data_IF_191017983733
#
_entry.id   IF_191017983733
#
_cell.length_a   1.000
_cell.length_b   1.000
_cell.length_c   1.000
_cell.angle_alpha   90.00
_cell.angle_beta   90.00
_cell.angle_gamma   90.00
#
_symmetry.space_group_name_H-M   'P 1'
#
loop_
_entity.id
_entity.type
_entity.pdbx_description
1 polymer ?
#
# COMPACT_ATOMS: atom_id res chain seq x y z
N UNK A 1 -80.80 4.37 -44.91
CA UNK A 1 -80.76 4.71 -46.59
C UNK A 1 -79.70 4.55 -46.81
N UNK A 2 -79.71 3.20 -47.88
CA UNK A 2 -79.08 3.30 -49.40
C UNK A 2 -77.44 3.58 -49.73
N UNK A 3 -76.53 2.72 -49.29
CA UNK A 3 -76.06 2.18 -50.39
C UNK A 3 -74.94 3.08 -51.20
N UNK A 4 -73.96 2.07 -52.13
CA UNK A 4 -72.64 1.71 -52.20
C UNK A 4 -72.15 2.18 -53.67
N UNK A 5 -70.90 1.52 -54.11
CA UNK A 5 -69.51 1.43 -53.90
C UNK A 5 -68.91 1.85 -55.02
N UNK A 6 -67.56 2.29 -54.83
CA UNK A 6 -66.59 2.20 -56.16
C UNK A 6 -64.99 1.39 -55.75
N UNK A 7 -65.17 0.13 -56.56
CA UNK A 7 -64.09 -0.29 -56.53
C UNK A 7 -62.76 0.17 -57.48
N UNK A 8 -61.78 0.83 -57.62
CA UNK A 8 -60.64 1.04 -58.77
C UNK A 8 -59.34 0.19 -58.22
N UNK A 9 -59.15 -0.83 -58.92
CA UNK A 9 -58.12 -1.64 -59.68
C UNK A 9 -56.70 -0.91 -59.71
N UNK A 10 -55.74 -1.23 -58.94
CA UNK A 10 -54.34 -1.52 -58.89
C UNK A 10 -53.30 -1.71 -60.22
N UNK A 11 -52.09 -0.84 -60.68
CA UNK A 11 -51.66 -1.66 -61.07
C UNK A 11 -50.31 -1.95 -60.37
N UNK A 12 -49.86 -2.96 -60.21
CA UNK A 12 -48.59 -3.87 -59.60
C UNK A 12 -47.80 -2.99 -60.42
N UNK A 13 -46.32 -2.77 -59.56
CA UNK A 13 -45.45 -1.92 -60.08
C UNK A 13 -44.35 -3.37 -59.20
N UNK A 14 -43.57 -3.97 -59.95
CA UNK A 14 -42.03 -4.74 -59.83
C UNK A 14 -41.23 -3.76 -59.34
N UNK A 15 -41.17 -3.71 -57.92
CA UNK A 15 -39.49 -2.95 -57.39
C UNK A 15 -38.10 -3.98 -57.33
N UNK A 16 -37.42 -4.57 -57.98
CA UNK A 16 -36.33 -4.94 -57.97
C UNK A 16 -35.43 -4.58 -56.46
N UNK A 17 -35.58 -5.86 -55.76
CA UNK A 17 -35.01 -5.88 -54.31
C UNK A 17 -32.92 -5.40 -54.82
N UNK A 18 -32.66 -4.56 -54.81
CA UNK A 18 -31.16 -3.89 -54.29
C UNK A 18 -30.60 -4.38 -53.22
N UNK A 19 -29.74 -5.83 -53.06
CA UNK A 19 -29.62 -6.37 -51.43
C UNK A 19 -28.49 -5.69 -51.70
N UNK A 20 -28.12 -4.25 -50.87
CA UNK A 20 -26.95 -3.68 -50.38
C UNK A 20 -26.67 -4.47 -49.26
N UNK A 21 -25.37 -5.08 -49.46
CA UNK A 21 -25.41 -5.76 -48.32
C UNK A 21 -24.01 -4.58 -47.50
N UNK A 22 -24.15 -4.05 -46.70
CA UNK A 22 -24.05 -3.48 -45.27
C UNK A 22 -23.51 -4.23 -44.40
N UNK A 23 -22.13 -4.65 -44.67
CA UNK A 23 -21.40 -5.21 -44.04
C UNK A 23 -20.31 -4.31 -42.94
N UNK A 24 -21.12 -3.50 -42.04
CA UNK A 24 -20.18 -2.79 -41.53
C UNK A 24 -20.66 -3.24 -39.97
N UNK A 25 -19.49 -4.03 -40.05
CA UNK A 25 -18.74 -4.34 -38.26
C UNK A 25 -18.29 -2.50 -38.19
N UNK A 26 -18.68 -1.86 -37.61
CA UNK A 26 -18.12 -1.26 -36.96
C UNK A 26 -17.07 -1.50 -35.68
N UNK A 27 -16.09 -1.46 -36.23
CA UNK A 27 -15.29 -1.68 -35.18
C UNK A 27 -15.09 -0.29 -34.37
N UNK A 28 -15.89 -0.24 -33.23
CA UNK A 28 -15.01 0.89 -32.56
C UNK A 28 -13.92 1.47 -32.10
N UNK A 29 -12.96 2.22 -33.41
CA UNK A 29 -11.63 2.13 -33.50
C UNK A 29 -11.03 2.86 -32.61
N UNK A 30 -11.10 2.85 -31.13
CA UNK A 30 -10.27 3.45 -30.40
C UNK A 30 -9.36 2.56 -30.10
N UNK A 31 -8.04 3.58 -29.26
CA UNK A 31 -6.94 2.32 -28.69
C UNK A 31 -7.45 1.61 -28.04
N UNK A 32 -6.67 0.62 -27.78
CA UNK A 32 -7.25 -0.91 -26.93
C UNK A 32 -6.53 -0.11 -25.89
N UNK A 33 -7.56 -0.05 -24.42
CA UNK A 33 -6.83 0.61 -23.01
C UNK A 33 -7.07 -0.80 -22.25
N UNK A 34 -5.94 -0.40 -21.57
CA UNK A 34 -5.07 -0.89 -20.42
C UNK A 34 -5.52 -0.56 -19.08
N UNK A 35 -6.87 -1.06 -18.51
CA UNK A 35 -7.15 -0.48 -17.14
C UNK A 35 -6.20 -0.66 -15.47
N UNK A 36 -5.62 -0.04 -15.27
CA UNK A 36 -4.44 0.06 -14.02
C UNK A 36 -5.48 0.44 -13.13
N UNK A 37 -5.57 -0.32 -11.64
CA UNK A 37 -6.42 -0.31 -10.57
C UNK A 37 -5.61 0.17 -9.57
N UNK A 38 -5.05 1.23 -8.89
CA UNK A 38 -4.16 1.63 -8.59
C UNK A 38 -4.42 2.45 -7.03
N UNK A 39 -3.79 2.14 -5.95
CA UNK A 39 -3.98 3.22 -4.68
C UNK A 39 -3.75 4.90 -4.94
N UNK A 40 -4.53 5.60 -4.21
CA UNK A 40 -3.66 7.48 -4.23
C UNK A 40 -2.69 7.24 -4.12
N UNK A 41 -1.84 8.44 -5.02
CA UNK A 41 -0.43 8.12 -5.09
C UNK A 41 -0.43 9.66 -6.08
N UNK A 42 0.18 10.65 -5.51
CA UNK A 42 0.48 11.82 -6.16
C UNK A 42 1.35 11.71 -7.00
N UNK A 43 0.88 12.75 -8.12
CA UNK A 43 1.53 12.84 -9.89
C UNK A 43 1.79 11.57 -10.35
N UNK A 44 1.12 10.46 -10.01
CA UNK A 44 1.16 9.03 -10.92
C UNK A 44 0.19 9.26 -12.10
N UNK A 45 -0.80 9.82 -12.64
CA UNK A 45 -0.96 10.23 -13.62
C UNK A 45 0.11 10.71 -14.86
N UNK A 46 1.04 11.41 -14.14
CA UNK A 46 2.06 11.78 -15.29
C UNK A 46 2.83 10.24 -15.39
N UNK A 47 3.01 9.90 -14.69
CA UNK A 47 3.85 8.38 -14.93
C UNK A 47 2.79 7.66 -15.60
N UNK A 48 1.89 7.17 -16.00
CA UNK A 48 0.42 7.15 -16.35
C UNK A 48 0.60 7.50 -17.91
N UNK A 49 0.61 8.75 -17.91
CA UNK A 49 0.34 9.64 -19.44
C UNK A 49 2.21 9.37 -20.18
N UNK A 50 3.36 9.37 -19.55
CA UNK A 50 4.66 8.93 -20.29
C UNK A 50 4.18 7.48 -20.43
N UNK A 51 3.67 6.15 -20.00
CA UNK A 51 4.07 4.69 -20.32
C UNK A 51 2.28 5.10 -21.37
N UNK A 52 1.90 5.50 -21.23
CA UNK A 52 1.14 5.72 -22.92
C UNK A 52 1.33 6.40 -24.21
N UNK A 53 1.92 7.29 -23.40
CA UNK A 53 3.21 7.74 -25.18
C UNK A 53 4.10 6.94 -25.26
N UNK A 54 4.56 6.01 -24.35
CA UNK A 54 5.88 5.16 -24.93
C UNK A 54 4.84 3.42 -25.53
N UNK A 55 3.77 3.48 -25.28
CA UNK A 55 3.42 2.55 -26.07
C UNK A 55 2.80 2.62 -27.25
N UNK A 56 3.32 3.86 -27.78
CA UNK A 56 3.27 4.50 -29.70
C UNK A 56 1.91 4.03 -30.10
N UNK A 57 1.09 4.42 -29.73
CA UNK A 57 -0.41 4.02 -30.34
C UNK A 57 -1.05 2.58 -30.02
N UNK A 58 -0.31 1.83 -29.31
CA UNK A 58 -0.33 0.15 -29.04
C UNK A 58 -1.97 0.46 -28.77
N UNK A 59 -1.93 0.83 -26.93
CA UNK A 59 -2.84 1.13 -26.02
C UNK A 59 -2.29 2.16 -25.27
N UNK A 60 -3.72 2.93 -24.61
CA UNK A 60 -3.54 4.03 -23.76
C UNK A 60 -3.70 3.03 -22.57
N UNK A 61 -3.26 3.72 -21.18
CA UNK A 61 -3.45 3.21 -20.39
C UNK A 61 -4.66 4.15 -19.05
N UNK A 62 -5.50 3.78 -18.82
CA UNK A 62 -6.72 3.89 -17.93
C UNK A 62 -6.31 3.82 -16.27
N UNK A 63 -5.94 4.65 -15.38
CA UNK A 63 -5.96 4.65 -14.26
C UNK A 63 -7.43 5.00 -13.55
N UNK A 64 -7.35 4.10 -12.96
CA UNK A 64 -8.71 3.69 -11.82
C UNK A 64 -8.35 3.60 -10.34
N UNK A 65 -8.66 4.72 -9.60
CA UNK A 65 -8.21 4.84 -8.57
C UNK A 65 -8.81 4.54 -7.66
N UNK A 66 -8.11 3.45 -6.81
CA UNK A 66 -8.90 2.57 -5.75
C UNK A 66 -9.07 3.45 -4.33
N UNK A 67 -10.12 3.12 -3.41
CA UNK A 67 -10.14 3.55 -2.00
C UNK A 67 -8.92 4.21 -1.29
N UNK A 68 -9.21 4.80 -0.53
CA UNK A 68 -8.15 5.60 0.56
C UNK A 68 -7.27 3.92 1.20
N UNK A 69 -8.53 3.41 2.20
CA UNK A 69 -7.70 2.56 2.91
C UNK A 69 -7.53 0.81 2.32
N UNK A 70 -6.37 0.43 2.51
CA UNK A 70 -5.92 -0.80 2.18
C UNK A 70 -6.88 -1.81 1.94
N UNK A 71 -8.06 -1.99 3.49
CA UNK A 71 -9.03 -3.01 3.59
C UNK A 71 -10.38 -2.73 2.38
N UNK A 72 -10.40 -1.79 2.35
CA UNK A 72 -11.46 -1.24 1.19
C UNK A 72 -10.90 -1.49 -0.53
N UNK A 73 -9.18 -1.28 -0.71
CA UNK A 73 -8.60 -1.61 -2.06
C UNK A 73 -8.95 -3.05 -1.95
N UNK A 74 -8.76 -3.99 -1.30
CA UNK A 74 -8.54 -5.51 -1.33
C UNK A 74 -10.02 -5.44 -1.55
N UNK A 75 -11.15 -5.51 -1.00
CA UNK A 75 -12.32 -5.85 -0.93
C UNK A 75 -13.04 -5.34 -2.36
N UNK A 76 -13.04 -4.20 -2.71
CA UNK A 76 -13.19 -4.08 -4.68
C UNK A 76 -12.35 -4.68 -5.32
N UNK A 77 -10.99 -4.99 -5.22
CA UNK A 77 -10.55 -5.94 -6.22
C UNK A 77 -11.04 -7.53 -5.86
N UNK A 78 -11.26 -7.85 -4.54
CA UNK A 78 -11.28 -9.62 -4.61
C UNK A 78 -12.95 -9.61 -4.88
N UNK A 79 -14.02 -8.84 -4.82
CA UNK A 79 -15.04 -9.11 -5.56
C UNK A 79 -14.98 -8.70 -6.91
N UNK A 80 -14.41 -7.95 -7.41
CA UNK A 80 -14.85 -7.83 -8.91
C UNK A 80 -13.74 -9.53 -9.68
N UNK A 81 -12.68 -9.72 -8.67
CA UNK A 81 -11.85 -10.81 -9.69
C UNK A 81 -12.81 -12.11 -9.41
N UNK A 82 -13.66 -12.27 -8.08
CA UNK A 82 -14.27 -13.44 -7.38
C UNK A 82 -15.55 -13.80 -8.46
N UNK A 83 -15.97 -12.57 -9.57
CA UNK A 83 -16.86 -12.17 -10.19
C UNK A 83 -16.49 -12.50 -11.82
N UNK A 84 -15.31 -13.20 -12.13
CA UNK A 84 -14.44 -12.98 -13.15
C UNK A 84 -14.41 -11.94 -13.71
N UNK A 85 -14.15 -10.65 -13.14
CA UNK A 85 -14.36 -9.46 -14.21
C UNK A 85 -13.27 -9.49 -15.17
N UNK A 86 -13.30 -9.28 -16.28
CA UNK A 86 -12.24 -8.98 -17.66
C UNK A 86 -11.82 -7.63 -18.14
N UNK A 87 -12.48 -6.39 -17.25
CA UNK A 87 -11.98 -4.89 -17.03
C UNK A 87 -10.99 -4.72 -16.04
N UNK A 88 -10.26 -5.91 -15.17
CA UNK A 88 -8.95 -5.25 -14.67
C UNK A 88 -8.14 -6.36 -14.95
N UNK A 89 -7.02 -5.27 -15.95
CA UNK A 89 -5.58 -5.70 -16.53
C UNK A 89 -4.51 -5.63 -15.44
N UNK A 90 -4.26 -4.40 -14.82
CA UNK A 90 -3.44 -3.99 -14.09
C UNK A 90 -3.61 -3.72 -12.90
N UNK A 91 -3.10 -4.75 -11.83
CA UNK A 91 -3.83 -4.65 -9.89
C UNK A 91 -2.48 -4.13 -9.59
N UNK A 92 -2.67 -3.05 -8.70
CA UNK A 92 -1.71 -2.18 -7.45
C UNK A 92 -2.36 -3.25 -6.35
N UNK A 93 -1.43 -4.34 -6.32
CA UNK A 93 -1.25 -5.15 -4.61
C UNK A 93 -0.67 -4.61 -3.31
N UNK A 94 -1.05 -4.32 -2.42
CA UNK A 94 -0.14 -4.07 -1.34
C UNK A 94 0.60 -5.84 -0.88
N UNK A 95 1.98 -5.54 -0.84
CA UNK A 95 2.78 -6.30 -0.40
C UNK A 95 2.28 -7.56 -0.05
N UNK A 96 1.27 -7.48 1.08
CA UNK A 96 0.59 -8.47 2.04
C UNK A 96 -0.44 -9.75 0.90
N UNK A 97 -1.13 -8.95 -0.34
CA UNK A 97 -2.02 -9.49 -0.59
C UNK A 97 -1.67 -10.90 -2.08
N UNK A 98 -0.50 -10.72 -2.25
CA UNK A 98 0.33 -11.18 -3.31
C UNK A 98 0.20 -12.74 -3.52
N UNK A 99 0.40 -13.45 -1.91
CA UNK A 99 -0.08 -14.81 -1.71
C UNK A 99 -1.32 -15.10 -1.89
N UNK A 100 -2.04 -14.50 -1.36
CA UNK A 100 -3.82 -14.40 -1.65
C UNK A 100 -4.26 -14.61 -3.28
N UNK A 101 -3.81 -13.60 -3.60
CA UNK A 101 -4.56 -13.40 -5.13
C UNK A 101 -3.71 -14.07 -5.95
N UNK A 102 -2.78 -14.87 -5.82
CA UNK A 102 -1.87 -16.03 -6.74
C UNK A 102 -2.82 -17.13 -6.37
N UNK A 103 -2.97 -18.16 -5.19
CA UNK A 103 -3.62 -18.70 -4.20
C UNK A 103 -5.01 -19.26 -5.26
N UNK A 104 -5.77 -17.95 -4.95
CA UNK A 104 -7.36 -17.74 -5.70
C UNK A 104 -6.76 -18.03 -7.09
N UNK A 105 -5.45 -17.99 -8.13
CA UNK A 105 -5.97 -17.96 -9.53
C UNK A 105 -6.11 -17.00 -9.79
N UNK A 106 -6.02 -15.32 -9.46
CA UNK A 106 -6.69 -14.53 -9.92
C UNK A 106 -5.37 -13.54 -10.93
N UNK A 107 -4.31 -14.14 -10.45
CA UNK A 107 -2.99 -13.01 -11.17
C UNK A 107 -2.32 -14.27 -12.09
N UNK A 108 -1.48 -13.51 -12.53
CA UNK A 108 -0.81 -14.43 -13.86
C UNK A 108 0.56 -14.59 -12.91
N UNK A 109 1.65 -15.47 -13.61
CA UNK A 109 3.10 -15.92 -13.28
C UNK A 109 3.79 -15.22 -14.24
N UNK A 110 4.64 -14.12 -13.66
CA UNK A 110 5.71 -13.38 -14.61
C UNK A 110 6.79 -14.66 -14.86
N UNK A 111 7.38 -15.05 -15.68
CA UNK A 111 8.04 -15.67 -16.43
C UNK A 111 9.18 -15.67 -17.40
N UNK A 112 10.09 -16.16 -17.45
CA UNK A 112 11.04 -16.06 -18.84
C UNK A 112 11.96 -14.75 -18.80
N UNK A 113 11.86 -14.23 -20.01
CA UNK A 113 12.62 -12.56 -19.44
C UNK A 113 11.77 -11.92 -19.17
N UNK A 114 10.79 -11.70 -18.42
CA UNK A 114 9.56 -10.76 -18.25
C UNK A 114 10.11 -11.36 -15.93
N UNK A 115 9.93 -12.04 -15.87
CA UNK A 115 10.43 -12.59 -14.22
C UNK A 115 12.09 -11.87 -14.66
N UNK A 116 13.21 -12.35 -15.25
CA UNK A 116 14.57 -11.96 -15.14
C UNK A 116 14.47 -10.33 -14.88
N UNK A 117 13.44 -9.39 -16.06
CA UNK A 117 14.04 -7.84 -15.52
C UNK A 117 13.10 -7.65 -14.10
N UNK A 118 12.24 -8.04 -13.87
CA UNK A 118 11.76 -7.95 -12.55
C UNK A 118 12.66 -8.11 -11.27
N UNK A 119 13.93 -9.19 -11.11
CA UNK A 119 14.33 -9.49 -10.28
C UNK A 119 15.54 -8.70 -10.36
N UNK A 120 16.01 -8.12 -11.83
CA UNK A 120 17.16 -7.82 -11.66
C UNK A 120 17.11 -5.85 -11.61
N UNK A 121 18.24 -5.63 -9.94
CA UNK A 121 18.32 -4.70 -9.00
C UNK A 121 17.18 -4.49 -8.53
N UNK A 122 16.10 -5.51 -8.40
CA UNK A 122 15.13 -5.19 -7.21
C UNK A 122 15.59 -5.37 -5.70
N UNK A 123 15.25 -4.77 -4.63
CA UNK A 123 16.09 -5.11 -3.75
C UNK A 123 15.23 -6.04 -2.99
N UNK A 124 15.86 -7.28 -2.18
CA UNK A 124 15.47 -8.37 -1.70
C UNK A 124 13.98 -8.67 -1.19
N UNK A 125 13.80 -7.24 0.23
CA UNK A 125 12.64 -7.52 0.55
C UNK A 125 11.50 -7.39 -0.54
N UNK A 126 11.23 -6.27 -0.94
CA UNK A 126 10.20 -6.20 -1.86
C UNK A 126 9.98 -7.05 -2.43
N UNK A 127 11.41 -8.04 -3.42
CA UNK A 127 11.00 -8.87 -4.43
C UNK A 127 10.58 -10.47 -3.69
N UNK A 128 10.63 -10.34 -2.08
CA UNK A 128 10.06 -11.41 -1.20
C UNK A 128 8.49 -11.19 -1.59
N UNK A 129 7.95 -10.16 -1.52
CA UNK A 129 6.51 -9.91 -1.26
C UNK A 129 5.62 -10.12 -2.67
N UNK A 130 6.53 -9.93 -3.86
CA UNK A 130 6.19 -10.81 -4.83
C UNK A 130 5.98 -11.84 -5.35
N UNK A 131 6.44 -12.80 -4.68
CA UNK A 131 6.79 -14.17 -4.82
C UNK A 131 5.46 -14.96 -4.00
N UNK A 132 4.98 -16.36 -4.28
CA UNK A 132 4.23 -16.87 -4.02
C UNK A 132 4.94 -18.45 -3.96
N UNK A 133 5.08 -19.65 -3.08
CA UNK A 133 5.38 -20.82 -3.40
C UNK A 133 6.49 -20.82 -4.59
N UNK A 134 7.52 -20.50 -4.32
CA UNK A 134 8.67 -19.87 -5.11
C UNK A 134 8.55 -19.20 -6.72
N UNK A 135 7.59 -19.12 -7.17
CA UNK A 135 7.30 -18.13 -8.51
C UNK A 135 6.22 -17.05 -8.08
N UNK A 136 7.15 -15.92 -9.48
CA UNK A 136 7.26 -14.69 -9.12
C UNK A 136 5.66 -14.47 -9.90
N UNK A 137 4.90 -13.43 -8.82
CA UNK A 137 3.34 -13.41 -9.45
C UNK A 137 3.14 -11.93 -9.66
N UNK A 138 4.12 -11.23 -8.71
CA UNK A 138 4.06 -9.65 -9.11
C UNK A 138 5.22 -8.88 -9.42
N UNK A 139 5.31 -7.54 -9.44
CA UNK A 139 6.46 -6.98 -9.92
C UNK A 139 6.54 -5.68 -9.22
N UNK A 140 7.27 -5.75 -7.98
CA UNK A 140 7.34 -4.36 -7.25
C UNK A 140 7.45 -3.23 -7.37
N UNK A 141 6.84 -2.24 -7.49
CA UNK A 141 6.79 -0.94 -8.19
C UNK A 141 7.38 0.19 -7.65
N UNK A 142 6.80 -0.11 -5.74
CA UNK A 142 7.52 0.75 -5.26
C UNK A 142 7.49 -0.04 -3.55
N UNK A 143 8.10 0.22 -2.83
CA UNK A 143 8.35 -0.08 -1.60
C UNK A 143 8.18 1.00 -0.68
N UNK A 144 8.44 0.62 0.96
CA UNK A 144 8.01 1.63 2.05
C UNK A 144 8.74 1.25 3.18
N UNK A 145 8.88 2.20 4.10
CA UNK A 145 9.56 2.00 5.86
C UNK A 145 8.84 3.20 6.31
N UNK A 146 8.33 2.89 7.65
CA UNK A 146 7.84 4.20 8.01
C UNK A 146 9.58 4.37 8.81
N UNK A 147 9.13 6.01 9.02
CA UNK A 147 10.44 6.77 9.69
C UNK A 147 9.35 7.80 11.07
N UNK A 148 10.36 7.78 11.80
CA UNK A 148 10.36 8.89 12.85
C UNK A 148 10.52 10.06 11.86
N UNK A 149 9.59 11.54 12.04
CA UNK A 149 9.42 12.60 11.49
C UNK A 149 9.63 13.45 12.75
N UNK A 150 10.51 14.60 12.61
CA UNK A 150 10.42 15.73 13.47
C UNK A 150 10.59 16.68 13.95
N UNK A 151 10.32 17.72 14.58
CA UNK A 151 11.16 18.55 14.80
C UNK A 151 12.17 19.41 15.20
N UNK A 152 13.35 19.74 14.36
CA UNK A 152 14.61 20.17 14.90
C UNK A 152 14.57 20.90 16.08
N UNK A 153 13.36 22.20 15.53
CA UNK A 153 13.47 22.94 16.34
C UNK A 153 13.20 22.90 17.67
N UNK A 154 12.44 22.07 18.17
CA UNK A 154 11.85 21.53 19.46
C UNK A 154 13.19 20.53 20.24
N UNK A 155 13.19 19.52 19.31
CA UNK A 155 14.86 18.86 19.53
C UNK A 155 15.67 18.15 18.41
N UNK A 156 16.82 19.26 19.01
CA UNK A 156 18.12 18.92 17.84
C UNK A 156 18.46 17.86 17.69
N UNK A 157 18.19 17.15 18.19
CA UNK A 157 18.15 15.51 18.42
C UNK A 157 17.10 14.48 18.23
N UNK A 158 17.13 13.50 17.20
CA UNK A 158 15.77 12.39 17.25
C UNK A 158 16.32 11.57 18.43
N UNK A 159 15.00 11.12 18.88
CA UNK A 159 15.22 9.86 20.12
C UNK A 159 15.34 8.71 19.15
N UNK A 160 16.27 7.77 20.21
CA UNK A 160 16.32 6.39 19.84
C UNK A 160 15.58 5.57 20.12
N UNK A 161 14.82 5.55 20.98
CA UNK A 161 14.20 4.88 21.52
C UNK A 161 12.63 5.29 21.88
N UNK A 162 11.72 4.34 21.90
CA UNK A 162 10.25 4.56 22.25
C UNK A 162 10.60 5.59 23.68
N UNK A 163 10.61 4.87 24.55
CA UNK A 163 11.27 5.39 25.91
C UNK A 163 11.20 6.39 25.55
N UNK A 164 12.53 7.02 25.04
CA UNK A 164 13.31 8.12 25.03
C UNK A 164 12.20 9.42 24.36
N UNK A 165 11.40 8.66 23.27
CA UNK A 165 10.58 9.36 22.69
C UNK A 165 9.79 10.19 23.39
N UNK A 166 8.99 9.33 24.04
CA UNK A 166 8.08 9.62 24.95
C UNK A 166 8.00 10.63 26.12
N UNK A 167 9.80 10.63 26.89
CA UNK A 167 10.05 11.48 27.69
C UNK A 167 10.56 12.89 27.15
N UNK A 168 11.14 12.99 25.52
CA UNK A 168 11.32 14.00 24.90
C UNK A 168 9.59 14.69 25.16
N UNK A 169 8.90 14.08 24.60
CA UNK A 169 7.17 14.62 24.23
C UNK A 169 6.79 15.07 25.75
N UNK A 170 7.43 14.17 27.07
CA UNK A 170 6.58 15.04 28.40
C UNK A 170 7.27 15.76 28.70
N UNK A 171 9.10 16.45 28.16
CA UNK A 171 9.49 17.36 28.55
C UNK A 171 8.91 18.73 27.91
N UNK A 172 8.47 18.53 27.01
CA UNK A 172 8.10 19.54 25.59
C UNK A 172 6.56 20.25 26.23
N UNK A 173 5.89 19.13 26.80
CA UNK A 173 4.59 19.22 27.25
C UNK A 173 4.69 20.37 28.64
N UNK A 174 5.96 19.76 28.95
CA UNK A 174 5.69 20.74 30.46
C UNK A 174 6.56 21.77 30.36
N UNK A 175 7.01 22.20 29.43
CA UNK A 175 7.93 23.70 29.14
C UNK A 175 6.90 24.23 27.79
N UNK A 176 5.34 23.35 28.04
CA UNK A 176 4.14 24.38 26.87
C UNK A 176 4.27 24.03 26.00
N UNK A 177 5.23 23.45 25.27
CA UNK A 177 5.33 23.29 23.66
C UNK A 177 4.92 22.01 22.86
N UNK A 178 4.72 21.98 21.40
CA UNK A 178 4.40 21.34 20.91
C UNK A 178 4.62 20.04 21.06
N UNK A 179 4.27 18.87 21.91
CA UNK A 179 4.42 17.85 22.27
C UNK A 179 3.97 16.89 22.14
N UNK A 180 2.70 16.70 20.72
CA UNK A 180 2.21 15.40 20.59
C UNK A 180 2.59 14.40 19.89
N UNK A 181 2.96 12.73 20.53
CA UNK A 181 3.46 11.81 19.40
C UNK A 181 2.28 10.98 18.32
N UNK A 182 2.48 11.16 17.24
CA UNK A 182 1.41 11.00 16.43
C UNK A 182 1.55 9.61 15.94
N UNK A 183 0.74 8.72 15.36
CA UNK A 183 0.85 6.97 14.96
C UNK A 183 -0.41 7.37 14.70
N UNK A 184 -0.54 6.44 13.70
CA UNK A 184 -2.04 5.58 13.41
C UNK A 184 -2.36 4.63 14.05
N UNK A 185 -3.28 4.74 13.99
CA UNK A 185 -4.36 4.21 15.49
C UNK A 185 -5.38 3.52 15.57
N UNK A 186 -6.37 3.86 14.49
CA UNK A 186 -7.51 2.96 14.10
C UNK A 186 -7.68 1.50 13.76
N UNK A 187 -8.52 1.38 13.40
CA UNK A 187 -9.15 -0.41 13.62
C UNK A 187 -8.77 -0.56 12.16
N UNK A 188 -7.74 -0.84 11.44
CA UNK A 188 -7.42 -1.55 9.91
C UNK A 188 -6.05 -1.84 9.63
N UNK A 189 -5.56 -2.03 8.79
CA UNK A 189 -4.16 -2.61 8.35
C UNK A 189 -2.82 -1.88 8.86
N UNK A 190 -3.39 -0.51 9.23
CA UNK A 190 -1.64 0.81 9.69
C UNK A 190 -1.59 0.27 11.21
N UNK A 191 -2.42 0.37 11.94
CA UNK A 191 -2.25 -0.32 12.94
C UNK A 191 -1.54 -1.77 13.28
N UNK A 192 -1.69 -2.63 12.05
CA UNK A 192 -1.62 -4.02 12.21
C UNK A 192 0.43 -3.99 12.07
N UNK A 193 0.34 -2.56 10.92
CA UNK A 193 1.68 -2.54 10.34
C UNK A 193 2.49 -1.92 11.48
N UNK A 194 2.07 -0.95 12.48
CA UNK A 194 2.76 -0.84 13.79
C UNK A 194 2.47 -1.97 14.70
N UNK A 195 2.19 -2.62 15.04
CA UNK A 195 2.29 -3.88 15.74
C UNK A 195 3.59 -4.66 15.83
N UNK A 196 3.78 -5.01 14.17
CA UNK A 196 4.15 -6.09 13.29
C UNK A 196 5.62 -5.11 13.62
N UNK A 197 5.56 -3.88 13.39
CA UNK A 197 6.63 -2.97 13.68
C UNK A 197 7.78 -3.32 15.10
N UNK A 198 7.08 -3.54 15.69
CA UNK A 198 7.11 -3.43 17.63
C UNK A 198 7.51 -4.85 17.89
N UNK A 199 6.57 -5.64 17.17
CA UNK A 199 6.67 -7.24 17.69
C UNK A 199 8.29 -7.77 17.23
N UNK A 200 8.64 -7.46 15.55
CA UNK A 200 9.65 -7.63 15.12
C UNK A 200 10.68 -6.99 16.00
N UNK A 201 10.70 -4.93 15.99
CA UNK A 201 11.74 -4.87 17.15
C UNK A 201 11.81 -4.96 18.19
N UNK A 202 11.11 -6.02 19.27
CA UNK A 202 11.30 -6.69 20.22
C UNK A 202 12.12 -8.13 19.98
N UNK A 203 12.01 -8.61 18.58
CA UNK A 203 12.78 -9.69 17.96
C UNK A 203 11.76 -10.95 18.31
N UNK A 204 10.41 -10.80 18.74
CA UNK A 204 8.85 -11.59 18.70
C UNK A 204 8.38 -11.92 17.03
N UNK A 205 7.70 -12.35 16.71
CA UNK A 205 6.58 -12.60 15.62
C UNK A 205 5.36 -13.12 15.95
N UNK A 206 4.33 -12.43 14.88
CA UNK A 206 3.70 -12.69 14.71
C UNK A 206 3.20 -14.04 14.25
N UNK A 207 3.53 -14.82 12.90
CA UNK A 207 3.42 -16.00 13.08
C UNK A 207 4.77 -17.02 12.79
N UNK A 208 4.67 -17.89 13.14
CA UNK A 208 5.92 -18.83 12.08
C UNK A 208 5.82 -18.92 11.01
N UNK A 209 7.34 -19.05 11.30
CA UNK A 209 8.50 -18.96 9.48
C UNK A 209 7.33 -19.54 8.56
N UNK A 210 6.68 -20.62 8.78
CA UNK A 210 6.00 -21.46 7.52
C UNK A 210 5.16 -20.83 7.42
N UNK A 211 4.37 -19.95 8.85
CA UNK A 211 2.92 -18.87 8.51
C UNK A 211 1.84 -19.82 8.80
N UNK A 212 1.95 -21.17 9.63
CA UNK A 212 1.31 -22.24 9.50
C UNK A 212 0.47 -21.92 11.40
N UNK A 213 1.38 -21.56 12.18
CA UNK A 213 1.07 -20.94 13.80
C UNK A 213 1.21 -19.89 14.27
N UNK A 214 0.06 -18.85 14.64
CA UNK A 214 0.43 -18.21 15.80
C UNK A 214 1.23 -18.11 16.63
N UNK A 215 2.48 -17.22 16.57
CA UNK A 215 3.45 -16.84 17.90
C UNK A 215 3.02 -16.58 18.53
N UNK A 216 3.18 -14.69 18.49
CA UNK A 216 2.28 -13.76 19.82
C UNK A 216 3.37 -14.01 21.29
N UNK A 217 4.64 -14.18 21.16
CA UNK A 217 5.90 -14.24 22.60
C UNK A 217 6.20 -13.16 23.45
N UNK A 218 7.23 -13.51 24.13
CA UNK A 218 7.36 -12.19 24.60
C UNK A 218 7.56 -10.91 23.93
N UNK A 219 8.17 -11.05 22.72
CA UNK A 219 8.33 -9.77 22.63
C UNK A 219 6.93 -9.32 21.74
N UNK A 220 5.74 -10.01 21.47
CA UNK A 220 4.63 -9.33 21.15
C UNK A 220 3.84 -8.87 22.51
N UNK A 221 4.13 -9.18 24.16
CA UNK A 221 3.73 -8.50 24.98
C UNK A 221 4.42 -7.56 25.13
N UNK A 222 5.88 -7.25 24.78
CA UNK A 222 6.70 -5.93 24.82
C UNK A 222 6.19 -4.53 24.27
N UNK A 223 5.93 -5.36 22.47
CA UNK A 223 5.14 -4.81 21.66
C UNK A 223 3.66 -3.98 22.17
N UNK A 224 3.27 -4.69 22.92
CA UNK A 224 1.69 -4.67 23.29
C UNK A 224 1.65 -3.89 24.30
N UNK A 225 2.51 -3.75 25.51
CA UNK A 225 3.04 -2.81 26.28
C UNK A 225 3.39 -1.52 25.80
N UNK A 226 4.14 -1.33 24.97
CA UNK A 226 4.57 -0.09 23.82
C UNK A 226 3.05 0.92 23.56
N UNK A 227 2.18 0.12 22.29
CA UNK A 227 1.37 0.42 22.57
C UNK A 227 0.12 1.68 23.21
N UNK A 228 0.14 0.34 24.48
CA UNK A 228 -0.71 0.80 25.61
C UNK A 228 0.34 2.00 26.06
N UNK A 229 1.21 1.70 26.65
CA UNK A 229 1.98 3.27 27.21
C UNK A 229 1.75 4.70 25.81
N UNK A 230 2.15 4.55 25.59
CA UNK A 230 2.02 5.20 24.30
C UNK A 230 0.22 5.94 24.38
N UNK A 231 -0.85 4.88 23.92
CA UNK A 231 -1.91 5.09 23.88
C UNK A 231 -2.54 5.93 25.11
N UNK A 232 -2.20 5.42 26.30
CA UNK A 232 -2.69 5.78 27.97
C UNK A 232 -1.79 7.49 28.51
N UNK A 233 -0.77 7.51 27.38
CA UNK A 233 0.58 8.61 27.84
C UNK A 233 -0.34 10.31 27.70
N UNK A 234 0.03 11.04 28.54
CA UNK A 234 -0.43 12.31 28.50
C UNK A 234 0.47 13.22 27.09
N UNK A 235 1.02 12.63 26.03
CA UNK A 235 1.56 13.20 25.34
C UNK A 235 0.92 12.61 23.89
N UNK A 236 0.00 11.41 24.14
CA UNK A 236 -0.51 10.65 22.85
C UNK A 236 -1.84 11.87 22.24
N UNK A 237 -1.88 11.37 21.44
CA UNK A 237 -3.21 12.28 20.58
C UNK A 237 -4.80 11.37 21.12
N UNK A 238 -5.45 12.83 21.48
CA UNK A 238 -6.98 12.11 21.69
C UNK A 238 -7.24 11.17 20.50
N UNK A 239 -7.03 11.89 19.34
CA UNK A 239 -7.62 10.88 18.05
C UNK A 239 -7.11 9.59 17.43
N UNK A 240 -6.07 9.18 18.51
CA UNK A 240 -5.13 8.04 17.84
C UNK A 240 -5.79 6.74 17.82
N UNK A 241 -6.45 6.43 18.10
CA UNK A 241 -7.99 5.47 18.11
C UNK A 241 -8.61 5.65 16.53
N UNK A 242 -8.45 7.04 16.19
CA UNK A 242 -9.55 6.63 14.96
C UNK A 242 -7.93 7.39 13.67
N UNK A 243 -7.45 7.67 14.06
CA UNK A 243 -6.22 8.18 13.14
C UNK A 243 -5.41 7.00 12.09
N UNK A 244 -5.24 7.78 10.87
CA UNK A 244 -4.50 7.35 9.97
C UNK A 244 -3.75 8.05 9.44
N UNK A 245 -2.93 7.85 8.11
CA UNK A 245 -1.67 8.15 7.70
C UNK A 245 -1.71 9.94 7.52
N UNK A 246 -2.86 10.06 6.85
CA UNK A 246 -3.14 11.18 6.21
C UNK A 246 -3.61 12.37 7.36
N UNK A 247 -4.64 11.48 8.62
CA UNK A 247 -4.95 11.82 10.09
C UNK A 247 -3.70 13.00 10.75
N UNK A 248 -3.04 12.04 11.07
CA UNK A 248 -1.64 12.31 11.46
C UNK A 248 -0.68 13.30 11.14
N UNK A 249 -0.82 12.95 9.44
CA UNK A 249 0.60 14.08 8.75
C UNK A 249 -0.35 15.26 8.43
N UNK A 250 -1.50 15.37 8.77
CA UNK A 250 -2.37 16.67 9.09
C UNK A 250 -2.47 17.24 10.04
N UNK A 251 -2.08 16.67 11.35
CA UNK A 251 -2.05 17.06 12.52
C UNK A 251 -0.83 17.70 12.85
N UNK A 252 0.60 16.95 12.40
CA UNK A 252 1.46 17.36 12.21
C UNK A 252 1.98 18.72 11.34
N UNK A 253 1.29 18.15 10.28
CA UNK A 253 1.23 19.81 9.68
C UNK A 253 1.11 21.24 10.07
N UNK A 254 -0.17 21.20 10.69
CA UNK A 254 -0.53 22.30 11.66
C UNK A 254 0.07 22.81 13.08
N UNK A 255 1.10 21.95 12.77
CA UNK A 255 2.55 22.29 14.05
C UNK A 255 2.34 22.59 15.48
N UNK A 256 1.01 21.36 15.75
CA UNK A 256 0.91 20.86 16.94
C UNK A 256 1.50 19.89 17.70
N UNK A 257 2.59 19.13 16.97
CA UNK A 257 3.37 17.85 17.47
C UNK A 257 4.55 17.92 17.62
N UNK A 258 5.12 17.19 18.13
CA UNK A 258 6.88 16.58 18.31
C UNK A 258 7.06 15.54 17.00
N UNK A 259 6.52 14.71 17.05
CA UNK A 259 6.63 13.46 16.75
C UNK A 259 5.96 12.80 15.91
N UNK A 260 5.66 12.98 14.80
CA UNK A 260 4.98 11.58 13.92
C UNK A 260 5.52 9.87 13.64
N UNK A 261 4.98 9.08 13.53
CA UNK A 261 5.66 7.95 12.75
C UNK A 261 5.08 7.75 11.64
N UNK A 262 5.18 7.82 10.72
CA UNK A 262 4.47 7.54 9.20
C UNK A 262 5.48 7.82 8.18
N UNK A 263 5.13 7.13 6.77
CA UNK A 263 6.29 6.76 5.68
C UNK A 263 6.41 8.12 4.90
N UNK A 264 7.62 8.35 4.31
CA UNK A 264 8.24 9.02 3.28
C UNK A 264 7.34 9.81 2.58
N UNK A 265 6.30 9.52 1.87
CA UNK A 265 5.53 10.53 1.37
C UNK A 265 4.68 11.87 2.07
N UNK A 266 5.06 11.56 3.28
CA UNK A 266 5.16 12.79 4.52
C UNK A 266 5.80 14.48 3.64
N UNK A 267 7.22 13.72 3.32
CA UNK A 267 8.09 15.25 3.11
C UNK A 267 7.54 15.56 1.94
N UNK A 268 7.14 14.71 0.67
CA UNK A 268 6.64 15.68 -0.48
C UNK A 268 5.61 16.35 -0.29
N UNK A 269 4.26 15.83 0.35
CA UNK A 269 3.45 16.23 1.08
C UNK A 269 3.06 17.47 1.76
N UNK A 270 4.45 17.69 2.92
CA UNK A 270 4.65 18.36 3.68
C UNK A 270 5.12 20.09 2.66
N UNK A 271 6.17 19.41 2.16
CA UNK A 271 7.06 20.81 1.10
C UNK A 271 6.32 21.34 0.30
N UNK A 272 5.18 21.15 -0.47
CA UNK A 272 3.81 21.63 -1.24
C UNK A 272 3.18 22.23 0.12
N UNK A 273 3.02 21.54 1.03
CA UNK A 273 1.46 22.53 1.69
C UNK A 273 2.16 23.27 2.43
N UNK A 274 3.29 22.91 3.36
CA UNK A 274 3.76 24.20 4.10
C UNK A 274 5.36 24.08 4.64
N UNK A 275 6.11 24.99 3.38
CA UNK A 275 6.94 25.22 3.46
C UNK A 275 8.02 25.85 4.36
N UNK A 276 7.51 26.63 5.59
CA UNK A 276 7.85 26.73 6.87
C UNK A 276 8.53 25.89 7.63
N UNK A 277 7.57 24.66 7.61
CA UNK A 277 7.59 23.62 8.75
C UNK A 277 8.77 22.74 7.86
N UNK A 278 8.59 22.78 6.61
CA UNK A 278 10.14 22.04 5.74
C UNK A 278 11.68 22.11 6.25
N UNK A 279 11.46 23.58 6.60
CA UNK A 279 13.14 23.76 7.17
C UNK A 279 13.70 23.43 8.60
N UNK A 280 12.53 23.30 9.34
CA UNK A 280 12.98 22.37 11.05
C UNK A 280 12.00 20.77 10.56
N UNK A 281 11.61 20.03 9.96
CA UNK A 281 11.23 18.70 9.77
C UNK A 281 12.57 18.02 9.39
N UNK A 282 12.67 17.33 10.33
CA UNK A 282 13.89 16.10 10.23
C UNK A 282 13.02 15.03 9.89
N UNK A 283 14.09 13.62 9.85
CA UNK A 283 13.68 12.05 9.83
C UNK A 283 14.69 11.29 10.55
N UNK A 284 14.45 10.52 11.07
CA UNK A 284 15.50 9.15 11.79
C UNK A 284 14.68 8.21 11.12
N UNK A 285 15.60 7.13 11.51
CA UNK A 285 14.80 5.84 11.74
C UNK A 285 14.28 5.28 12.41
N UNK A 286 13.10 4.13 12.37
CA UNK A 286 12.67 3.90 13.75
C UNK A 286 12.66 3.84 14.77
N UNK A 287 12.08 4.13 16.16
CA UNK A 287 12.59 4.44 17.05
C UNK A 287 12.95 3.24 17.73
N UNK A 288 13.52 2.34 18.35
CA UNK A 288 13.95 0.81 19.09
C UNK A 288 13.05 1.08 20.35
N UNK A 289 12.52 -0.16 20.65
CA UNK A 289 12.07 -0.39 21.48
C UNK A 289 12.81 -0.76 23.41
N UNK A 290 14.09 -1.76 22.75
CA UNK A 290 14.97 -1.49 23.89
C UNK A 290 16.16 -0.49 23.40
N UNK A 291 17.19 0.35 23.91
CA UNK A 291 17.40 1.49 23.57
C UNK A 291 19.16 0.43 22.97
N UNK A 292 19.25 -0.27 23.51
CA UNK A 292 20.34 -0.92 23.40
C UNK A 292 20.01 -1.86 21.68
N UNK A 293 19.31 -1.55 21.10
CA UNK A 293 18.61 -2.24 20.10
C UNK A 293 19.24 -1.51 18.55
N UNK A 294 19.01 -2.00 17.46
CA UNK A 294 18.40 -0.75 16.09
C UNK A 294 16.97 -1.28 15.94
N UNK A 295 16.38 -0.34 15.59
CA UNK A 295 14.76 -0.12 15.24
C UNK A 295 14.83 -1.04 14.29
N UNK A 296 13.73 -1.80 14.06
CA UNK A 296 13.33 -2.08 12.82
C UNK A 296 11.87 -1.82 12.23
N UNK A 297 12.07 -1.33 11.22
CA UNK A 297 10.94 -0.97 10.34
C UNK A 297 9.60 -2.15 9.53
N UNK A 298 8.32 -2.23 9.35
CA UNK A 298 7.89 -3.07 8.69
C UNK A 298 7.78 -2.71 6.97
N UNK A 299 8.20 -3.32 6.23
CA UNK A 299 8.05 -3.32 5.08
C UNK A 299 7.22 -2.56 4.66
N UNK A 300 6.45 -2.09 3.61
CA UNK A 300 5.24 -1.32 3.22
C UNK A 300 5.47 -1.69 1.33
N UNK A 301 4.99 -1.37 0.76
CA UNK A 301 4.92 -1.06 -0.70
C UNK A 301 3.23 -1.48 -1.53
N UNK A 302 3.88 -1.37 -3.17
CA UNK A 302 2.94 -2.09 -4.09
C UNK A 302 3.28 -2.70 -4.84
N UNK A 303 2.68 -3.98 -5.28
CA UNK A 303 3.59 -4.70 -6.30
C UNK A 303 2.13 -4.76 -7.48
N UNK A 304 2.74 -4.72 -8.81
CA UNK A 304 2.02 -4.44 -9.68
C UNK A 304 1.61 -5.97 -10.20
N UNK A 305 0.55 -6.65 -10.28
CA UNK A 305 0.24 -8.17 -10.89
C UNK A 305 -0.57 -7.78 -12.04
N UNK A 306 -0.49 -9.01 -12.60
CA UNK A 306 -1.47 -8.95 -14.49
C UNK A 306 -2.52 -9.87 -13.64
N UNK A 307 -4.14 -9.37 -14.26
CA UNK A 307 -5.10 -10.28 -14.03
C UNK A 307 -5.10 -11.40 -14.78
N UNK A 308 -5.48 -12.65 -14.14
CA UNK A 308 -5.67 -13.65 -14.76
C UNK A 308 -6.87 -13.84 -15.73
N UNK A 309 -7.80 -12.70 -15.25
CA UNK A 309 -8.90 -12.58 -16.58
C UNK A 309 -8.85 -11.66 -17.58
N UNK A 310 -7.73 -10.85 -17.47
CA UNK A 310 -7.36 -9.42 -18.72
C UNK A 310 -7.34 -10.31 -20.03
N UNK A 311 -8.15 -9.76 -20.71
CA UNK A 311 -7.95 -10.48 -21.85
C UNK A 311 -6.75 -9.35 -23.27
N UNK A 312 -6.21 -8.85 -22.72
CA UNK A 312 -4.76 -7.99 -23.29
C UNK A 312 -3.94 -8.30 -22.32
N UNK A 313 -3.65 -9.37 -21.82
CA UNK A 313 -2.04 -9.79 -21.10
C UNK A 313 -0.89 -9.57 -21.21
N UNK A 314 -0.67 -9.47 -22.53
CA UNK A 314 0.72 -9.08 -22.90
C UNK A 314 0.39 -7.29 -22.62
N UNK A 315 -0.05 -6.44 -23.67
CA UNK A 315 0.00 -5.32 -23.05
C UNK A 315 -0.06 -4.79 -22.04
N UNK A 316 -0.78 -5.53 -21.13
CA UNK A 316 -0.86 -5.75 -19.53
C UNK A 316 0.69 -5.34 -18.49
N UNK A 317 1.22 -6.90 -18.93
CA UNK A 317 2.90 -6.87 -18.66
C UNK A 317 3.63 -6.02 -19.32
N UNK A 318 3.60 -5.63 -20.61
CA UNK A 318 4.49 -4.38 -21.07
C UNK A 318 3.86 -2.81 -20.58
N UNK A 319 2.85 -2.70 -19.83
CA UNK A 319 2.23 -1.61 -19.16
C UNK A 319 3.08 -1.57 -17.84
N UNK A 320 2.77 -2.40 -16.96
CA UNK A 320 3.57 -2.62 -15.94
C UNK A 320 4.61 -2.49 -15.77
N UNK A 321 5.12 -2.99 -16.80
CA UNK A 321 7.15 -2.88 -16.50
C UNK A 321 7.15 -1.45 -17.07
N UNK A 322 6.61 -0.98 -17.80
CA UNK A 322 6.70 0.42 -17.82
C UNK A 322 6.21 1.24 -16.67
N UNK A 323 5.05 1.18 -15.69
CA UNK A 323 5.11 1.64 -14.55
C UNK A 323 5.77 1.64 -13.67
N UNK A 324 6.54 0.52 -13.39
CA UNK A 324 7.83 -0.16 -12.70
C UNK A 324 9.16 0.53 -12.91
N UNK A 325 9.33 1.00 -14.07
CA UNK A 325 10.82 0.93 -14.23
C UNK A 325 11.30 2.25 -13.83
N UNK A 326 13.06 1.54 -13.59
CA UNK A 326 13.55 2.42 -12.73
C UNK A 326 13.53 4.36 -12.98
N UNK A 327 12.59 4.79 -14.14
CA UNK A 327 12.33 6.00 -14.40
C UNK A 327 11.18 6.53 -13.65
N UNK A 328 10.26 5.70 -13.71
CA UNK A 328 8.69 5.71 -13.38
C UNK A 328 9.34 5.76 -11.87
N UNK A 329 10.01 4.91 -11.65
CA UNK A 329 10.21 4.74 -9.49
C UNK A 329 11.27 5.98 -9.41
N UNK A 330 12.08 6.43 -9.83
CA UNK A 330 12.64 7.46 -9.36
C UNK A 330 11.53 9.09 -9.86
N UNK A 331 10.84 8.95 -10.94
CA UNK A 331 9.97 10.38 -10.83
C UNK A 331 8.74 10.10 -8.97
N UNK A 332 8.62 9.05 -9.38
CA UNK A 332 7.53 8.92 -8.00
C UNK A 332 8.10 8.92 -6.67
N UNK A 333 9.34 8.55 -6.76
CA UNK A 333 10.50 9.46 -5.43
C UNK A 333 10.10 10.18 -5.14
N UNK A 334 10.67 11.18 -6.15
CA UNK A 334 11.18 12.94 -6.59
C UNK A 334 10.01 13.30 -5.98
N UNK A 335 8.59 13.05 -6.97
CA UNK A 335 7.16 14.05 -7.01
C UNK A 335 6.37 13.74 -5.92
N UNK A 336 6.60 11.83 -5.70
CA UNK A 336 5.19 11.62 -4.62
C UNK A 336 5.41 11.33 -3.32
N UNK A 337 7.19 11.24 -3.03
CA UNK A 337 7.72 10.61 -1.70
C UNK A 337 8.01 9.54 -1.68
N UNK A 338 7.21 8.11 -2.37
CA UNK A 338 7.44 6.76 -2.65
C UNK A 338 8.29 6.30 -3.17
N UNK A 339 9.38 5.21 -1.94
CA UNK A 339 10.52 4.85 -2.10
C UNK A 339 10.85 3.71 -3.15
N UNK A 340 11.54 4.01 -3.79
CA UNK A 340 11.84 2.75 -4.70
C UNK A 340 12.22 1.43 -4.80
N UNK A 341 11.88 0.37 -5.39
CA UNK A 341 12.56 -0.89 -5.60
C UNK A 341 13.60 -0.98 -5.91
N UNK A 342 13.42 -0.44 -6.58
CA UNK A 342 14.72 -1.01 -7.71
C UNK A 342 16.18 0.18 -7.21
N UNK A 343 17.74 -1.04 -6.65
CA UNK A 343 18.90 -0.22 -5.61
C UNK A 343 19.24 0.86 -6.97
N UNK A 344 19.78 1.03 -7.72
CA UNK A 344 20.49 1.92 -8.42
C UNK A 344 19.75 3.26 -8.90
N UNK A 345 18.50 2.96 -7.83
CA UNK A 345 17.78 4.54 -8.14
C UNK A 345 18.24 5.35 -7.52
N UNK A 346 18.35 4.97 -6.17
CA UNK A 346 19.04 5.47 -4.82
C UNK A 346 20.63 6.62 -5.28
N UNK A 347 21.24 5.92 -5.88
CA UNK A 347 22.47 6.29 -6.20
C UNK A 347 22.68 7.75 -7.60
N UNK A 348 21.18 7.89 -7.75
CA UNK A 348 20.74 8.62 -9.27
C UNK A 348 21.40 9.96 -8.72
N UNK A 349 21.55 10.68 -9.07
CA UNK A 349 22.25 12.27 -8.90
C UNK A 349 20.58 13.33 -8.20
N UNK A 350 19.49 13.21 -9.28
CA UNK A 350 18.76 14.11 -8.72
C UNK A 350 17.67 13.24 -7.30
N UNK A 351 18.39 12.18 -7.38
CA UNK A 351 17.51 11.67 -5.83
C UNK A 351 17.98 11.86 -4.88
N UNK A 352 19.48 13.09 -4.80
CA UNK A 352 20.31 13.46 -3.78
C UNK A 352 19.95 14.75 -3.19
N UNK A 353 19.21 15.64 -4.40
CA UNK A 353 19.08 17.53 -3.69
C UNK A 353 17.62 16.43 -3.61
N UNK A 354 16.84 16.19 -4.39
CA UNK A 354 15.41 15.85 -4.21
C UNK A 354 14.75 14.93 -3.05
N UNK A 355 15.47 14.21 -2.95
CA UNK A 355 15.24 13.36 -2.13
C UNK A 355 16.18 12.82 -0.75
N UNK A 356 16.04 13.96 0.05
CA UNK A 356 17.16 13.94 1.27
C UNK A 356 17.58 12.59 2.11
N UNK A 357 16.19 11.78 2.27
CA UNK A 357 16.14 11.14 3.49
C UNK A 357 15.86 9.04 2.58
N UNK A 358 17.12 9.36 0.93
CA UNK A 358 17.40 8.00 0.74
C UNK A 358 17.90 7.37 0.79
N UNK A 359 19.25 7.72 2.03
CA UNK A 359 20.13 6.90 2.55
C UNK A 359 19.75 6.49 3.38
N UNK A 360 18.84 6.97 4.43
CA UNK A 360 18.39 6.36 5.73
C UNK A 360 17.03 5.38 5.08
N UNK A 361 16.03 5.25 4.42
CA UNK A 361 15.15 4.95 3.65
C UNK A 361 15.65 3.65 3.03
N UNK A 362 16.97 3.63 2.11
CA UNK A 362 17.90 2.52 1.52
C UNK A 362 18.04 1.36 2.99
N UNK A 363 18.89 2.22 3.98
CA UNK A 363 19.20 1.50 5.36
C UNK A 363 18.41 0.45 5.67
N UNK A 364 17.32 1.45 6.11
CA UNK A 364 16.30 0.96 6.78
C UNK A 364 15.52 -0.40 6.06
N UNK A 365 15.12 -0.19 4.63
CA UNK A 365 14.34 -1.56 3.84
C UNK A 365 15.66 -2.55 3.95
N UNK A 366 16.84 -2.50 3.52
CA UNK A 366 17.62 -3.63 4.07
C UNK A 366 17.77 -4.52 5.22
N UNK A 367 17.12 -4.20 6.12
CA UNK A 367 16.52 -4.52 7.26
C UNK A 367 15.31 -4.91 7.72
N UNK A 368 14.26 -4.40 6.99
CA UNK A 368 13.15 -4.17 7.30
C UNK A 368 12.29 -5.71 7.44
N UNK A 369 11.27 -5.80 8.43
CA UNK A 369 10.47 -6.54 8.24
C UNK A 369 9.19 -7.06 7.53
N UNK A 370 9.65 -8.27 7.07
CA UNK A 370 7.99 -8.73 5.86
C UNK A 370 7.32 -8.95 6.75
N UNK A 371 6.10 -8.57 6.61
CA UNK A 371 4.80 -9.29 7.25
C UNK A 371 4.61 -10.85 6.99
N UNK A 372 3.59 -11.36 7.33
CA UNK A 372 3.81 -13.11 7.15
C UNK A 372 3.10 -12.97 5.41
N UNK A 373 3.52 -13.99 4.78
CA UNK A 373 3.09 -13.73 3.36
C UNK A 373 2.23 -15.29 3.75
N UNK A 374 0.96 -15.07 3.68
CA UNK A 374 -0.10 -16.38 3.91
C UNK A 374 -1.07 -15.66 3.22
N UNK A 375 -1.60 -17.15 2.08
CA UNK A 375 -3.65 -16.01 1.79
C UNK A 375 -4.32 -15.87 2.84
N UNK A 376 -4.12 -16.73 3.80
CA UNK A 376 -4.99 -16.06 5.44
C UNK A 376 -4.51 -14.41 5.54
N UNK A 377 -3.79 -13.89 5.38
CA UNK A 377 -3.51 -12.54 6.34
C UNK A 377 -4.28 -12.16 5.94
N UNK A 378 -5.18 -11.73 5.63
CA UNK A 378 -6.26 -10.69 5.96
C UNK A 378 -6.96 -11.17 6.96
N UNK A 379 -7.51 -12.38 7.01
CA UNK A 379 -8.18 -12.49 8.54
C UNK A 379 -7.45 -12.31 9.78
N UNK A 380 -6.00 -12.33 9.81
CA UNK A 380 -4.96 -12.28 10.79
C UNK A 380 -4.50 -10.79 11.36
N UNK A 381 -4.94 -9.50 9.92
CA UNK A 381 -4.82 -8.50 9.65
C UNK A 381 -6.19 -8.20 10.49
N UNK A 382 -7.15 -8.41 10.39
CA UNK A 382 -8.91 -8.44 11.23
C UNK A 382 -9.00 -8.47 12.08
N UNK A 383 -8.05 -9.52 12.76
CA UNK A 383 -8.45 -10.19 14.25
C UNK A 383 -7.49 -9.08 14.90
N UNK A 384 -5.98 -9.16 14.42
CA UNK A 384 -4.83 -8.06 15.07
C UNK A 384 -5.74 -6.86 15.12
N UNK A 385 -6.28 -6.01 14.49
CA UNK A 385 -6.77 -4.41 14.22
C UNK A 385 -7.57 -4.53 15.39
N UNK A 386 -8.72 -5.88 15.44
CA UNK A 386 -10.12 -5.38 15.87
C UNK A 386 -9.58 -5.87 17.47
N UNK A 387 -8.76 -6.79 17.67
CA UNK A 387 -8.34 -7.11 19.35
C UNK A 387 -7.44 -5.99 20.01
N UNK A 388 -6.89 -4.89 18.98
CA UNK A 388 -5.90 -3.90 19.44
C UNK A 388 -6.92 -3.12 19.34
N UNK A 389 -7.80 -2.52 19.19
CA UNK A 389 -8.37 -1.71 19.20
C UNK A 389 -10.00 -1.65 20.34
N UNK A 390 -9.87 -0.09 20.98
CA UNK A 390 -9.01 0.75 20.76
C UNK A 390 -7.16 0.61 21.86
N UNK A 391 -6.27 1.26 21.50
CA UNK A 391 -4.97 0.82 21.90
C UNK A 391 -4.99 1.04 23.93
N UNK A 392 -5.68 1.67 23.71
CA UNK A 392 -5.40 2.07 25.63
C UNK A 392 -6.21 1.45 25.84
N UNK A 393 -6.65 0.17 25.85
CA UNK A 393 -7.61 -0.82 26.35
C UNK A 393 -6.96 -2.16 26.23
N UNK A 394 -5.69 -2.35 25.63
CA UNK A 394 -4.71 -3.25 25.39
C UNK A 394 -4.41 -3.98 27.30
N UNK A 395 -4.55 -5.11 27.27
CA UNK A 395 -3.88 -5.78 28.33
C UNK A 395 -2.74 -6.77 28.30
N UNK A 396 -1.50 -6.56 28.33
CA UNK A 396 -0.66 -6.81 27.23
C UNK A 396 -0.37 -8.89 27.52
N UNK A 397 -0.42 -9.23 28.25
CA UNK A 397 -0.17 -10.50 28.25
C UNK A 397 -1.30 -11.21 27.95
N UNK A 398 -3.04 -10.99 28.74
CA UNK A 398 -4.21 -11.54 28.10
C UNK A 398 -4.37 -10.99 26.69
N UNK A 399 -4.00 -9.91 26.20
CA UNK A 399 -4.27 -9.52 24.57
C UNK A 399 -3.37 -10.59 23.75
N UNK A 400 -2.08 -10.72 23.72
CA UNK A 400 -1.38 -11.76 23.64
C UNK A 400 -1.97 -13.22 23.60
N UNK A 401 -2.07 -13.71 24.52
CA UNK A 401 -2.92 -14.96 24.46
C UNK A 401 -4.27 -15.07 23.97
N UNK A 402 -5.24 -13.84 23.94
CA UNK A 402 -6.03 -13.91 22.83
C UNK A 402 -5.90 -13.97 21.21
N UNK A 403 -4.64 -13.34 20.68
CA UNK A 403 -3.65 -13.15 19.86
C UNK A 403 -3.66 -14.56 19.18
N UNK A 404 -2.96 -15.09 19.80
CA UNK A 404 -2.56 -16.30 19.90
C UNK A 404 -3.43 -17.76 19.64
N UNK A 405 -4.65 -17.36 20.29
CA UNK A 405 -6.14 -18.60 20.46
C UNK A 405 -6.68 -17.79 18.87
N UNK A 406 -7.38 -16.79 18.86
CA UNK A 406 -7.86 -15.98 17.52
C UNK A 406 -7.49 -16.27 16.34
N UNK A 407 -6.38 -16.07 16.34
CA UNK A 407 -5.20 -15.92 15.02
C UNK A 407 -5.27 -17.44 14.39
N UNK A 408 -4.55 -18.64 15.60
CA UNK A 408 -4.38 -19.80 14.65
C UNK A 408 -6.10 -20.19 14.89
N UNK A 409 -6.60 -19.90 15.15
CA UNK A 409 -8.26 -20.45 14.71
C UNK A 409 -8.63 -19.98 13.28
N UNK A 410 -8.44 -18.68 12.80
CA UNK A 410 -8.28 -18.35 11.26
C UNK A 410 -7.50 -19.08 10.30
N UNK A 411 -6.28 -19.51 10.90
CA UNK A 411 -5.29 -19.99 10.08
C UNK A 411 -6.15 -21.24 10.09
N UNK A 412 -6.14 -22.18 11.00
CA UNK A 412 -7.16 -23.50 11.18
C UNK A 412 -8.53 -23.37 10.67
N UNK A 413 -8.53 -22.27 9.77
CA UNK A 413 -10.47 -22.21 9.05
C UNK A 413 -11.23 -22.33 9.90
N UNK A 414 -11.13 -22.02 11.35
CA UNK A 414 -11.71 -22.13 12.67
C UNK A 414 -12.25 -21.12 13.35
N UNK A 415 -13.37 -20.70 13.89
CA UNK A 415 -13.80 -19.96 14.10
C UNK A 415 -14.59 -18.41 13.17
N UNK A 416 -15.47 -17.76 13.71
CA UNK A 416 -15.70 -16.55 13.51
C UNK A 416 -15.10 -15.28 13.16
N UNK A 417 -14.67 -14.69 11.94
CA UNK A 417 -13.95 -13.62 12.10
C UNK A 417 -15.04 -12.58 12.47
N UNK A 418 -14.44 -11.43 12.52
CA UNK A 418 -15.06 -10.37 13.29
C UNK A 418 -15.75 -9.30 12.60
#
# INVERSE_FOLDING_TARGET
MKHPPGRRRLPAVLCAAVLATSAACGSDGGPLTINVYYSTEQNFDQVVARCTDEADGRYVIALNTLPRTADAQREQMVRRLAAGDTDMDVLGLDVTWVAEFAEAGWIQEWTGADRADVEAGTLEGPLQTAMWEGKLYSAPKNTNVQLLWYRSDLTPEPPRSWSEMLQMAERLRDQGKPHTVLMTGAQYEGLVVQFNTLVEGAGGRILSEDSTRAVFDEGAVEALEALRNLAVSPVSSPSLSNAQEDDIRLAFQDGGAAFQINWPYVYAAMTEANPELIETLRWAPYPALDPANTGTATLGGFNLAVSAYSEHKAEAFEAAKCLRSAESQKFSAINSGVPPTIESVYAEPEMEEAYPMRETILAELKKAAIRPLTPAYQNVSTLISTILSPPRDINPPETADRLRREVQNALDSKGVLP
#
